data_IF_836332626955
#
_entry.id   IF_836332626955
#
_cell.length_a   1.000
_cell.length_b   1.000
_cell.length_c   1.000
_cell.angle_alpha   90.00
_cell.angle_beta   90.00
_cell.angle_gamma   90.00
#
_symmetry.space_group_name_H-M   'P 1'
#
loop_
_entity.id
_entity.type
_entity.pdbx_description
1 polymer ?
#
# COMPACT_ATOMS: atom_id res chain seq x y z
N UNK A 1 -17.15 10.07 8.99
CA UNK A 1 -15.50 8.91 8.60
C UNK A 1 -14.53 10.30 8.42
N UNK A 2 -14.11 11.26 7.90
CA UNK A 2 -12.93 12.19 7.29
C UNK A 2 -12.81 12.48 9.21
N UNK A 3 -14.17 13.38 9.29
CA UNK A 3 -14.40 13.70 10.82
C UNK A 3 -14.06 13.09 12.02
N UNK A 4 -14.05 11.70 11.90
CA UNK A 4 -13.87 10.81 12.87
C UNK A 4 -12.09 10.13 13.36
N UNK A 5 -11.77 9.83 12.03
CA UNK A 5 -10.29 10.04 11.43
C UNK A 5 -9.69 11.56 12.22
N UNK A 6 -9.99 12.40 12.12
CA UNK A 6 -9.25 13.35 12.30
C UNK A 6 -9.17 13.97 14.14
N UNK A 7 -10.47 13.27 14.46
CA UNK A 7 -10.70 12.88 16.24
C UNK A 7 -9.45 11.83 16.74
N UNK A 8 -8.88 11.11 15.78
CA UNK A 8 -8.32 10.27 16.58
C UNK A 8 -6.62 10.27 16.06
N UNK A 9 -6.19 11.25 16.65
CA UNK A 9 -4.86 11.17 16.88
C UNK A 9 -3.85 10.52 17.14
N UNK A 10 -4.16 9.17 17.73
CA UNK A 10 -3.23 8.17 17.97
C UNK A 10 -3.03 7.27 16.48
N UNK A 11 -4.27 7.19 15.79
CA UNK A 11 -4.23 6.31 14.48
C UNK A 11 -3.32 6.69 13.38
N UNK A 12 -3.36 8.32 13.33
CA UNK A 12 -2.61 8.77 12.46
C UNK A 12 -1.55 9.09 13.22
N UNK A 13 -0.90 9.54 14.40
CA UNK A 13 0.06 9.83 14.58
C UNK A 13 0.98 8.19 13.85
N UNK A 14 0.80 6.67 14.27
CA UNK A 14 0.90 5.46 14.53
C UNK A 14 1.17 5.40 12.69
N UNK A 15 0.50 5.90 12.24
CA UNK A 15 0.52 5.80 10.18
C UNK A 15 1.57 6.32 10.05
N UNK A 16 2.01 7.30 10.52
CA UNK A 16 3.45 8.35 10.02
C UNK A 16 4.63 7.69 11.18
N UNK A 17 4.45 7.81 12.12
CA UNK A 17 5.54 7.63 13.38
C UNK A 17 5.77 5.82 13.18
N UNK A 18 5.14 5.10 12.96
CA UNK A 18 6.28 3.37 13.14
C UNK A 18 6.74 3.28 11.50
N UNK A 19 6.02 3.72 10.22
CA UNK A 19 7.40 3.56 9.32
C UNK A 19 8.59 4.59 9.18
N UNK A 20 7.91 5.74 9.66
CA UNK A 20 9.50 6.76 10.22
C UNK A 20 10.26 6.08 10.91
N UNK A 21 10.19 5.32 12.04
CA UNK A 21 11.10 4.44 13.10
C UNK A 21 11.71 3.56 12.27
N UNK A 22 10.98 2.74 11.41
CA UNK A 22 11.54 1.01 10.65
C UNK A 22 12.42 1.80 10.08
N UNK A 23 12.15 2.99 9.01
CA UNK A 23 13.13 3.43 7.78
C UNK A 23 14.50 3.86 8.45
N UNK A 24 14.43 5.05 9.60
CA UNK A 24 15.20 5.35 10.21
C UNK A 24 15.87 4.21 10.93
N UNK A 25 15.46 3.20 11.73
CA UNK A 25 16.96 1.99 11.76
C UNK A 25 17.18 1.22 10.76
N UNK A 26 16.54 0.90 9.88
CA UNK A 26 17.31 0.36 8.53
C UNK A 26 17.94 1.19 8.29
N UNK A 27 17.69 2.75 7.87
CA UNK A 27 18.95 3.77 7.70
C UNK A 27 20.42 3.45 8.39
N UNK A 28 19.84 3.93 9.55
CA UNK A 28 21.24 3.39 10.62
C UNK A 28 22.27 2.25 10.22
N UNK A 29 21.29 1.01 10.34
CA UNK A 29 22.00 -0.20 10.04
C UNK A 29 22.77 0.09 8.61
N UNK A 30 22.10 -0.17 7.56
CA UNK A 30 22.49 -0.40 6.31
C UNK A 30 22.98 1.18 5.26
N UNK A 31 22.97 2.51 5.88
CA UNK A 31 22.93 3.50 5.60
C UNK A 31 24.15 4.23 5.37
N UNK A 32 24.99 3.35 6.10
CA UNK A 32 26.54 3.71 6.16
C UNK A 32 27.39 3.43 5.14
N UNK A 33 26.93 1.78 4.97
CA UNK A 33 27.93 0.76 4.03
C UNK A 33 27.36 1.23 2.53
N UNK A 34 28.44 1.93 2.00
CA UNK A 34 28.31 1.67 0.48
C UNK A 34 29.49 1.14 -0.57
N UNK A 35 28.74 0.11 -1.46
CA UNK A 35 29.41 -0.14 -2.15
C UNK A 35 30.52 0.21 -2.81
N UNK A 36 31.89 0.10 -2.94
CA UNK A 36 32.50 1.07 -3.26
C UNK A 36 32.60 0.91 -5.13
N UNK A 37 31.88 0.06 -5.92
CA UNK A 37 32.03 -0.05 -7.16
C UNK A 37 31.23 0.96 -7.54
N UNK A 38 29.96 1.10 -6.73
CA UNK A 38 28.54 1.90 -7.53
C UNK A 38 28.27 3.23 -6.60
N UNK A 39 28.83 3.16 -5.41
CA UNK A 39 28.81 4.71 -4.46
C UNK A 39 27.44 4.39 -3.81
N UNK A 40 26.45 3.08 -3.99
CA UNK A 40 25.20 3.33 -3.43
C UNK A 40 25.16 2.43 -2.24
N UNK A 41 24.27 2.75 -1.34
CA UNK A 41 24.56 1.95 0.07
C UNK A 41 23.22 1.16 -0.25
N UNK A 42 23.28 -0.20 0.88
CA UNK A 42 21.91 -1.39 0.64
C UNK A 42 20.50 -0.56 0.85
N UNK A 43 20.81 0.59 1.80
CA UNK A 43 19.48 1.28 2.20
C UNK A 43 19.33 2.16 0.61
N UNK A 44 20.10 2.57 -0.10
CA UNK A 44 19.31 3.06 -1.29
C UNK A 44 18.90 1.89 -2.44
N UNK A 45 19.64 0.60 -2.20
CA UNK A 45 18.30 -0.68 -3.34
C UNK A 45 17.13 -0.97 -2.45
N UNK A 46 17.36 -0.88 -1.29
CA UNK A 46 16.01 -1.69 -0.20
C UNK A 46 15.11 0.11 -0.30
N UNK A 47 15.19 0.90 -0.61
CA UNK A 47 14.12 2.26 0.06
C UNK A 47 13.12 1.65 -1.03
N UNK A 48 13.25 1.33 -2.74
CA UNK A 48 12.25 1.51 -3.60
C UNK A 48 11.15 0.24 -2.85
N UNK A 49 11.89 -0.86 -2.29
CA UNK A 49 10.95 -2.03 -2.01
C UNK A 49 10.13 -1.69 -0.09
N UNK A 50 10.79 -0.67 0.20
CA UNK A 50 10.06 -0.39 2.03
C UNK A 50 9.45 0.67 1.62
N UNK A 51 9.46 2.12 0.88
CA UNK A 51 8.60 2.67 0.42
C UNK A 51 7.05 2.25 -0.41
N UNK A 52 7.13 0.70 -0.92
CA UNK A 52 5.80 0.29 -1.47
C UNK A 52 5.33 -0.87 -0.35
N UNK A 53 5.94 -1.32 0.46
CA UNK A 53 5.67 -2.44 1.56
C UNK A 53 5.02 -1.20 2.68
N UNK A 54 5.73 -0.05 2.99
CA UNK A 54 4.86 0.87 3.93
C UNK A 54 3.71 2.02 3.96
N UNK A 55 3.78 2.38 2.29
CA UNK A 55 2.53 2.60 1.88
C UNK A 55 1.36 1.68 2.22
N UNK A 56 1.66 0.55 1.18
CA UNK A 56 0.59 -0.73 1.28
C UNK A 56 0.20 -0.80 2.75
N UNK A 57 1.11 -1.27 3.26
CA UNK A 57 0.35 -2.46 4.52
C UNK A 57 -0.10 -1.64 5.86
N UNK A 58 0.08 -0.02 6.13
CA UNK A 58 -0.71 0.68 6.80
C UNK A 58 -1.97 1.24 6.39
N UNK A 59 -1.90 1.50 5.02
CA UNK A 59 -3.63 1.92 4.33
C UNK A 59 -4.63 0.82 4.25
N UNK A 60 -3.67 -0.71 4.10
CA UNK A 60 -4.64 -1.47 3.69
C UNK A 60 -5.14 -2.19 5.45
N UNK A 61 -3.94 -2.08 6.18
CA UNK A 61 -4.36 -2.21 7.60
C UNK A 61 -6.07 -1.13 8.07
N UNK A 62 -5.20 0.25 7.98
CA UNK A 62 -6.53 1.13 8.11
C UNK A 62 -8.17 0.53 7.42
N UNK A 63 -7.60 0.74 6.36
CA UNK A 63 -9.07 0.53 5.88
C UNK A 63 -9.99 -1.24 6.45
N UNK A 64 -9.19 -1.76 6.41
CA UNK A 64 -9.82 -2.96 6.63
C UNK A 64 -10.19 -2.75 8.27
N UNK A 65 -9.32 -2.57 8.64
CA UNK A 65 -10.11 -2.18 10.29
C UNK A 65 -11.39 -0.99 10.84
N UNK A 66 -10.93 0.03 9.98
CA UNK A 66 -11.85 0.85 9.63
C UNK A 66 -13.54 0.94 9.24
N UNK A 67 -13.49 0.51 8.69
CA UNK A 67 -14.81 -0.15 7.66
C UNK A 67 -15.40 -1.43 8.35
N UNK A 68 -14.68 -2.34 8.83
CA UNK A 68 -15.03 -3.18 9.85
C UNK A 68 -15.59 -2.66 10.94
N UNK A 69 -15.42 -1.71 11.60
CA UNK A 69 -16.10 -0.93 12.80
C UNK A 69 -17.25 -0.08 12.37
N UNK A 70 -17.23 0.32 11.35
CA UNK A 70 -18.81 0.97 10.78
C UNK A 70 -19.66 -0.03 10.40
N UNK A 71 -19.29 -1.13 9.81
CA UNK A 71 -20.34 -2.39 9.75
C UNK A 71 -20.20 -2.60 10.99
N UNK A 72 -19.84 -3.00 11.95
CA UNK A 72 -19.97 -3.57 13.36
C UNK A 72 -20.84 -2.72 14.26
N UNK A 73 -20.85 -1.76 14.03
CA UNK A 73 -21.76 -0.38 14.86
C UNK A 73 -22.51 0.40 14.53
N UNK A 74 -23.32 -0.43 13.11
CA UNK A 74 -24.45 -0.06 12.58
C UNK A 74 -24.65 1.29 11.26
N UNK A 75 -23.36 1.90 11.26
CA UNK A 75 -23.32 2.84 10.62
C UNK A 75 -23.66 2.54 9.08
N UNK A 76 -22.76 1.38 8.85
CA UNK A 76 -23.17 0.68 7.63
C UNK A 76 -24.46 0.73 6.63
N UNK A 77 -25.26 0.31 7.90
CA UNK A 77 -26.83 0.24 7.27
C UNK A 77 -27.43 1.29 7.39
N UNK A 78 -27.22 2.52 8.42
CA UNK A 78 -27.88 3.33 8.31
C UNK A 78 -27.72 4.36 7.34
N UNK A 79 -26.19 4.52 6.37
CA UNK A 79 -25.99 4.47 5.18
C UNK A 79 -26.89 4.32 3.93
N UNK A 80 -26.72 2.48 4.05
CA UNK A 80 -27.74 1.84 2.95
C UNK A 80 -29.30 2.21 3.35
N UNK A 81 -29.71 2.47 4.47
CA UNK A 81 -30.74 2.99 4.65
C UNK A 81 -30.85 4.31 3.33
N UNK A 82 -30.29 5.13 3.09
CA UNK A 82 -30.50 6.12 2.58
C UNK A 82 -30.13 5.76 0.70
N UNK A 83 -30.46 6.54 -0.15
CA UNK A 83 -30.85 6.11 -1.91
C UNK A 83 -29.51 5.64 -2.43
N UNK A 84 -28.30 5.61 -1.63
CA UNK A 84 -26.75 5.66 -1.78
C UNK A 84 -26.43 4.36 -3.11
N UNK A 85 -25.93 4.07 -3.97
CA UNK A 85 -25.52 2.74 -4.77
C UNK A 85 -23.92 2.19 -3.95
N UNK A 86 -24.46 1.33 -3.43
CA UNK A 86 -22.66 0.25 -3.56
C UNK A 86 -21.35 1.32 -3.83
N UNK A 87 -21.50 1.53 -5.11
CA UNK A 87 -20.48 1.72 -6.20
C UNK A 87 -19.99 3.04 -5.47
N UNK A 88 -20.85 4.06 -4.97
CA UNK A 88 -20.73 5.24 -4.87
C UNK A 88 -20.61 5.23 -2.94
N UNK A 89 -20.78 4.37 -2.51
CA UNK A 89 -20.45 4.08 -1.04
C UNK A 89 -18.74 4.07 -1.17
N UNK A 90 -18.82 2.63 -2.34
CA UNK A 90 -17.35 2.06 -2.04
C UNK A 90 -16.36 3.65 -2.42
N UNK A 91 -16.86 4.15 -3.53
CA UNK A 91 -16.09 5.41 -4.07
C UNK A 91 -16.08 6.67 -2.93
N UNK A 92 -16.54 6.36 -2.00
CA UNK A 92 -16.85 7.78 -1.01
C UNK A 92 -15.89 7.37 0.08
N UNK A 93 -15.74 5.35 0.02
CA UNK A 93 -14.62 5.48 0.97
C UNK A 93 -13.17 5.40 0.34
N UNK A 94 -13.29 5.25 -0.82
CA UNK A 94 -11.89 5.23 -1.67
C UNK A 94 -11.40 6.46 -1.55
N UNK A 95 -11.99 7.49 -1.64
CA UNK A 95 -11.72 9.01 -1.38
C UNK A 95 -11.62 9.53 -0.01
N UNK A 96 -12.14 9.11 0.84
CA UNK A 96 -11.62 9.38 2.48
C UNK A 96 -10.61 8.72 2.45
N UNK A 97 -10.32 7.39 2.93
CA UNK A 97 -9.38 6.42 3.09
C UNK A 97 -8.05 6.97 2.03
N UNK A 98 -7.74 7.22 0.75
CA UNK A 98 -7.26 7.32 -0.16
C UNK A 98 -6.33 9.09 -0.01
N UNK A 99 -6.78 9.96 0.79
CA UNK A 99 -6.46 11.18 0.70
C UNK A 99 -5.92 11.02 1.92
N UNK A 100 -6.12 10.02 3.05
CA UNK A 100 -4.75 9.89 4.02
C UNK A 100 -3.64 8.91 3.53
N UNK A 101 -4.44 8.01 3.06
CA UNK A 101 -3.03 6.98 1.97
C UNK A 101 -2.28 7.74 1.31
N UNK A 102 -2.69 8.87 0.60
CA UNK A 102 -1.36 9.73 -0.42
C UNK A 102 -0.96 10.55 0.52
N UNK A 103 -1.61 11.43 1.92
CA UNK A 103 -0.69 12.14 2.54
C UNK A 103 0.52 10.74 3.00
N UNK A 104 -0.41 10.03 3.65
CA UNK A 104 1.19 8.57 4.22
C UNK A 104 1.93 8.77 3.27
N UNK A 105 1.97 8.10 1.86
CA UNK A 105 3.02 7.80 0.91
C UNK A 105 3.60 9.18 0.52
N UNK A 106 2.90 10.21 0.88
CA UNK A 106 4.06 11.46 0.77
C UNK A 106 5.22 11.62 1.33
N UNK A 107 4.52 11.55 2.75
CA UNK A 107 5.20 11.27 4.24
C UNK A 107 6.59 10.32 4.29
N UNK A 108 6.01 9.25 3.66
CA UNK A 108 7.08 8.11 3.51
C UNK A 108 8.37 8.35 2.54
N UNK A 109 7.87 8.87 1.48
CA UNK A 109 8.65 9.37 -0.03
C UNK A 109 9.64 10.59 0.32
N UNK A 110 8.76 11.94 1.20
CA UNK A 110 9.75 13.03 1.66
C UNK A 110 10.65 12.46 3.05
N UNK A 111 10.18 11.71 3.68
CA UNK A 111 11.35 11.17 5.04
C UNK A 111 12.53 10.38 4.40
N UNK A 112 12.33 9.38 3.42
CA UNK A 112 13.26 8.33 2.89
C UNK A 112 14.13 9.36 2.16
N UNK A 113 13.32 10.52 1.09
CA UNK A 113 14.51 11.04 0.25
C UNK A 113 15.16 12.24 0.93
N UNK A 114 14.41 13.22 2.08
CA UNK A 114 15.34 14.15 2.89
C UNK A 114 15.62 13.81 4.32
N UNK A 115 15.40 12.77 4.72
CA UNK A 115 16.08 12.65 6.03
C UNK A 115 16.64 11.62 6.25
N UNK A 116 16.57 10.57 4.76
CA UNK A 116 17.74 9.63 5.00
C UNK A 116 18.56 9.79 3.80
N UNK A 117 18.41 10.86 3.24
CA UNK A 117 18.99 10.85 1.85
C UNK A 117 19.73 10.00 0.87
N UNK A 118 18.52 9.21 0.43
CA UNK A 118 19.29 8.33 -0.26
C UNK A 118 19.40 8.38 -1.93
N UNK A 119 19.79 7.55 -2.69
CA UNK A 119 20.17 8.14 -4.31
C UNK A 119 19.17 7.47 -4.56
N UNK A 120 18.60 8.31 -5.53
CA UNK A 120 17.71 7.64 -6.80
C UNK A 120 17.91 9.07 -8.01
N UNK A 121 17.41 8.08 -9.01
CA UNK A 121 17.70 8.76 -10.28
C UNK A 121 17.45 8.98 -10.98
N UNK A 122 15.30 8.43 -11.30
CA UNK A 122 14.27 9.07 -11.91
C UNK A 122 13.52 10.09 -11.30
N UNK A 123 12.24 10.32 -11.67
CA UNK A 123 11.25 11.11 -11.32
C UNK A 123 10.71 11.13 -9.96
N UNK A 124 10.82 11.76 -8.88
CA UNK A 124 9.74 11.74 -7.68
C UNK A 124 8.61 11.90 -7.92
N UNK A 125 7.91 12.36 -9.18
CA UNK A 125 6.62 12.12 -9.03
C UNK A 125 5.86 11.15 -9.95
N UNK A 126 7.00 10.44 -10.93
CA UNK A 126 6.54 9.57 -11.47
C UNK A 126 6.86 7.87 -9.77
N UNK A 127 7.46 8.35 -9.08
CA UNK A 127 7.71 7.55 -7.93
C UNK A 127 6.09 7.87 -7.07
N UNK A 128 5.81 8.93 -7.07
CA UNK A 128 4.35 9.13 -6.04
C UNK A 128 3.24 8.35 -7.23
N UNK A 129 3.36 8.80 -8.32
CA UNK A 129 2.19 7.85 -9.12
C UNK A 129 2.05 6.81 -8.91
N UNK A 130 2.68 5.79 -9.11
CA UNK A 130 3.09 4.69 -8.55
C UNK A 130 2.82 3.86 -7.22
N UNK A 131 3.12 4.71 -6.05
CA UNK A 131 2.95 4.70 -4.88
C UNK A 131 0.73 5.14 -4.41
N UNK A 132 0.93 6.24 -5.56
CA UNK A 132 -0.49 6.65 -5.44
C UNK A 132 -1.90 5.40 -6.01
N UNK A 133 -1.16 4.83 -6.79
CA UNK A 133 -2.55 3.98 -7.60
C UNK A 133 -1.73 2.78 -6.36
N UNK A 134 -0.65 2.54 -6.04
CA UNK A 134 -0.43 0.97 -4.73
C UNK A 134 -1.70 1.10 -4.09
N UNK A 135 -1.40 2.45 -2.94
CA UNK A 135 -2.48 2.53 -2.28
C UNK A 135 -3.80 2.60 -2.25
N UNK A 136 -4.24 2.79 -3.63
CA UNK A 136 -5.61 2.69 -4.12
C UNK A 136 -5.78 1.72 -3.95
N UNK A 137 -5.53 1.28 -4.49
CA UNK A 137 -5.18 -0.86 -4.57
C UNK A 137 -5.36 -1.33 -3.03
N UNK A 138 -4.14 -0.75 -2.14
CA UNK A 138 -4.40 -0.91 -0.63
C UNK A 138 -5.88 -1.42 -0.24
N UNK A 139 -6.33 0.46 -0.34
CA UNK A 139 -7.76 0.57 0.77
C UNK A 139 -8.39 -0.35 0.03
N UNK A 140 -8.70 -0.33 -1.37
CA UNK A 140 -9.74 -1.16 -2.25
C UNK A 140 -9.74 -2.52 -1.54
N UNK A 141 -8.39 -3.47 -1.22
CA UNK A 141 -8.46 -4.58 -0.77
C UNK A 141 -8.90 -4.51 0.66
N UNK A 142 -8.21 -3.82 1.52
CA UNK A 142 -8.35 -3.85 3.15
C UNK A 142 -10.42 -3.64 3.22
N UNK A 143 -10.62 -2.87 2.61
CA UNK A 143 -12.65 -2.72 2.42
C UNK A 143 -12.58 -4.24 1.90
N UNK A 144 -12.72 -4.89 0.95
CA UNK A 144 -12.66 -6.09 0.63
C UNK A 144 -12.36 -7.15 1.48
N UNK A 145 -11.36 -7.25 2.22
CA UNK A 145 -11.00 -8.26 3.43
C UNK A 145 -11.99 -8.20 4.47
N UNK A 146 -12.26 -6.99 4.85
CA UNK A 146 -13.19 -6.22 6.09
C UNK A 146 -14.47 -7.28 5.99
N UNK A 147 -14.92 -7.57 4.84
CA UNK A 147 -16.40 -8.21 4.71
C UNK A 147 -16.16 -10.05 4.91
N UNK A 148 -15.04 -10.52 5.59
CA UNK A 148 -14.44 -11.82 5.97
C UNK A 148 -14.25 -11.83 7.44
N UNK A 149 -14.41 -10.77 8.20
CA UNK A 149 -14.22 -10.79 9.22
C UNK A 149 -15.42 -10.33 9.99
N UNK A 150 -15.39 -10.77 11.31
CA UNK A 150 -16.11 -10.83 12.14
C UNK A 150 -16.07 -9.80 12.96
N UNK A 151 -15.20 -9.14 13.73
CA UNK A 151 -14.39 -8.49 14.52
C UNK A 151 -12.95 -7.93 13.97
N UNK A 152 -12.70 -6.85 15.29
CA UNK A 152 -11.32 -6.13 14.70
C UNK A 152 -10.06 -7.37 14.82
N UNK A 153 -10.38 -7.90 15.73
CA UNK A 153 -9.02 -8.89 16.05
C UNK A 153 -8.65 -9.92 14.78
N UNK A 154 -10.26 -10.30 14.23
CA UNK A 154 -10.01 -11.50 13.01
C UNK A 154 -9.58 -10.35 11.87
N UNK A 155 -9.65 -9.16 11.80
CA UNK A 155 -9.62 -8.22 10.69
C UNK A 155 -7.72 -8.22 10.66
N UNK A 156 -7.22 -8.14 11.75
CA UNK A 156 -6.22 -7.63 12.26
C UNK A 156 -4.77 -9.10 12.01
N UNK A 157 -5.77 -10.22 12.05
CA UNK A 157 -5.05 -11.73 11.76
C UNK A 157 -4.95 -11.99 10.55
N UNK A 158 -5.89 -11.61 10.02
CA UNK A 158 -6.05 -11.30 8.04
C UNK A 158 -4.59 -10.73 7.45
N UNK A 159 -4.23 -9.50 8.10
CA UNK A 159 -3.19 -8.99 7.89
C UNK A 159 -1.93 -9.53 7.82
N UNK A 160 -1.30 -10.58 8.28
CA UNK A 160 -0.37 -11.08 8.38
C UNK A 160 -0.37 -12.46 7.11
N UNK A 161 -1.84 -12.99 6.72
CA UNK A 161 -1.89 -14.03 6.37
C UNK A 161 -1.57 -13.37 4.60
N UNK A 162 -2.25 -11.89 4.82
CA UNK A 162 -1.98 -11.49 3.25
C UNK A 162 -1.05 -10.51 2.91
N UNK A 163 -0.33 -10.40 4.07
CA UNK A 163 1.07 -9.88 3.61
C UNK A 163 2.17 -10.64 3.84
N UNK A 164 2.44 -11.46 4.47
CA UNK A 164 3.56 -12.13 4.43
C UNK A 164 3.77 -12.96 3.26
N UNK A 165 2.76 -13.69 2.50
CA UNK A 165 3.56 -14.14 1.38
C UNK A 165 3.82 -12.79 0.08
N UNK A 166 3.29 -11.73 0.47
CA UNK A 166 4.05 -10.38 -0.45
C UNK A 166 5.27 -10.36 0.17
N UNK A 167 5.56 -10.05 1.10
CA UNK A 167 6.77 -9.64 1.66
C UNK A 167 7.85 -11.15 1.46
N UNK A 168 7.63 -11.92 1.22
CA UNK A 168 8.66 -13.03 0.96
C UNK A 168 8.59 -13.07 -1.19
N UNK A 169 7.24 -12.80 -1.18
CA UNK A 169 6.76 -13.13 -3.15
C UNK A 169 7.40 -12.10 -3.94
N UNK A 170 7.37 -10.85 -3.02
CA UNK A 170 7.25 -9.81 -3.92
C UNK A 170 8.33 -8.93 -4.53
N UNK A 171 9.70 -9.27 -3.73
CA UNK A 171 10.82 -8.82 -4.56
C UNK A 171 11.60 -7.82 -3.41
N UNK A 172 10.60 -8.06 -1.99
CA UNK A 172 11.52 -6.96 -0.88
C UNK A 172 12.63 -7.69 -0.30
N UNK A 173 12.60 -8.74 0.40
CA UNK A 173 13.59 -9.47 0.90
C UNK A 173 14.77 -9.69 -0.27
N UNK A 174 14.48 -10.68 -1.51
CA UNK A 174 14.80 -11.45 -2.55
C UNK A 174 14.32 -11.05 -3.52
N UNK A 175 14.89 -10.54 -4.36
CA UNK A 175 14.84 -10.55 -5.76
C UNK A 175 13.96 -11.42 -6.88
N UNK A 176 12.51 -10.98 -7.38
CA UNK A 176 12.25 -12.29 -8.12
C UNK A 176 12.63 -12.66 -8.85
N UNK A 177 13.49 -12.49 -9.47
CA UNK A 177 14.37 -13.16 -10.65
C UNK A 177 15.40 -14.24 -10.04
N UNK A 178 15.54 -14.16 -8.95
CA UNK A 178 16.42 -15.01 -7.72
C UNK A 178 15.25 -16.59 -7.17
N UNK A 179 13.91 -15.92 -7.39
CA UNK A 179 12.97 -17.08 -6.55
C UNK A 179 12.82 -18.06 -7.65
N UNK A 180 12.68 -19.30 -7.05
CA UNK A 180 12.42 -20.50 -7.86
C UNK A 180 11.02 -20.87 -8.83
N UNK A 181 11.01 -20.88 -9.49
CA UNK A 181 10.22 -21.13 -10.44
C UNK A 181 8.58 -20.94 -10.17
N UNK A 182 8.28 -22.15 -8.92
CA UNK A 182 7.10 -21.75 -8.79
C UNK A 182 6.47 -20.60 -7.78
N UNK A 183 7.55 -20.65 -7.25
CA UNK A 183 7.25 -18.73 -6.51
C UNK A 183 7.38 -17.10 -7.19
N UNK A 184 8.37 -17.78 -8.16
CA UNK A 184 8.18 -16.85 -9.10
C UNK A 184 6.86 -16.61 -10.00
N UNK A 185 6.41 -17.69 -10.07
CA UNK A 185 4.60 -17.48 -10.88
C UNK A 185 3.68 -17.15 -9.86
N UNK A 186 4.22 -17.53 -8.35
CA UNK A 186 2.82 -17.09 -7.21
C UNK A 186 3.02 -15.68 -7.22
N UNK A 187 4.60 -15.09 -7.71
CA UNK A 187 4.73 -13.64 -7.10
C UNK A 187 3.77 -12.31 -8.06
N UNK A 188 3.45 -12.98 -9.08
CA UNK A 188 2.63 -12.46 -10.40
C UNK A 188 1.32 -11.85 -9.65
N UNK A 189 1.10 -12.91 -8.63
CA UNK A 189 -0.39 -12.69 -8.15
C UNK A 189 -0.68 -11.21 -7.28
N UNK A 190 0.74 -10.70 -6.52
CA UNK A 190 0.84 -9.69 -5.92
C UNK A 190 0.70 -8.46 -6.40
N UNK A 191 0.17 -7.47 -5.51
CA UNK A 191 0.17 -6.10 -6.09
C UNK A 191 1.63 -4.98 -5.72
N UNK A 192 2.10 -5.40 -4.89
CA UNK A 192 3.52 -5.02 -4.43
C UNK A 192 4.75 -5.73 -5.14
N UNK A 193 4.73 -6.98 -5.82
CA UNK A 193 5.76 -7.24 -7.14
C UNK A 193 5.40 -6.25 -8.18
N UNK A 194 4.58 -5.58 -8.69
CA UNK A 194 4.57 -4.68 -9.57
C UNK A 194 4.81 -3.22 -9.38
N UNK A 195 4.71 -2.79 -8.00
CA UNK A 195 5.42 -1.31 -7.44
C UNK A 195 6.62 -1.58 -6.95
N UNK A 196 7.10 -2.73 -5.98
CA UNK A 196 8.36 -2.31 -6.18
C UNK A 196 9.15 -2.81 -7.34
N UNK A 197 8.98 -3.59 -8.33
CA UNK A 197 9.67 -3.63 -9.54
C UNK A 197 9.49 -2.03 -10.39
N UNK A 198 8.44 -1.26 -10.12
CA UNK A 198 8.36 -0.38 -10.65
C UNK A 198 9.15 0.82 -10.06
N UNK A 199 9.11 0.94 -9.07
CA UNK A 199 9.52 2.08 -8.29
C UNK A 199 11.31 1.69 -8.18
N UNK A 200 12.03 0.51 -8.25
CA UNK A 200 12.98 0.20 -8.58
C UNK A 200 13.61 0.63 -10.07
N UNK A 201 12.72 0.53 -10.82
CA UNK A 201 13.21 0.27 -12.53
C UNK A 201 13.46 2.37 -12.52
N UNK A 202 12.09 3.29 -11.67
CA UNK A 202 12.44 4.78 -11.75
C UNK A 202 13.25 5.15 -10.55
N UNK A 203 13.35 4.53 -9.30
CA UNK A 203 14.08 4.87 -8.09
C UNK A 203 15.93 4.78 -8.15
N UNK A 204 16.24 3.54 -9.14
CA UNK A 204 17.53 3.19 -8.96
C UNK A 204 18.40 2.69 -10.72
N UNK A 205 17.47 2.57 -11.83
CA UNK A 205 17.81 2.67 -13.38
C UNK A 205 17.13 3.95 -13.82
N UNK A 206 16.62 4.66 -13.08
CA UNK A 206 16.49 6.09 -14.06
C UNK A 206 15.28 6.06 -15.04
N UNK A 207 14.16 5.08 -14.81
CA UNK A 207 13.26 5.19 -16.38
C UNK A 207 12.25 5.80 -16.21
N UNK A 208 11.64 6.37 -17.05
CA UNK A 208 10.68 7.02 -16.82
C UNK A 208 9.60 6.85 -16.82
N UNK A 209 8.28 7.42 -16.85
CA UNK A 209 6.84 6.88 -17.42
C UNK A 209 6.93 6.76 -18.53
N UNK A 210 7.09 6.96 -19.82
CA UNK A 210 7.28 6.51 -21.64
C UNK A 210 7.88 5.25 -21.64
N UNK A 211 8.67 4.32 -20.33
CA UNK A 211 9.29 2.80 -20.42
C UNK A 211 7.91 2.22 -20.47
N UNK A 212 7.74 0.73 -21.21
CA UNK A 212 6.84 -0.29 -21.37
C UNK A 212 6.88 -0.88 -20.15
N UNK A 213 7.97 -1.07 -19.28
CA UNK A 213 7.75 -2.00 -18.05
C UNK A 213 6.71 -1.19 -17.27
N UNK A 214 7.36 0.22 -16.83
CA UNK A 214 6.38 1.25 -16.00
C UNK A 214 5.34 1.05 -16.17
N UNK A 215 4.75 1.13 -17.72
CA UNK A 215 3.45 1.69 -17.93
C UNK A 215 2.45 0.15 -17.75
N UNK A 216 3.27 -0.98 -17.99
CA UNK A 216 2.79 -2.18 -17.82
C UNK A 216 2.65 -2.82 -16.34
N UNK A 217 3.10 -2.15 -15.68
CA UNK A 217 2.70 -2.32 -14.37
C UNK A 217 1.71 -1.54 -13.35
N UNK A 218 1.93 -0.12 -14.03
CA UNK A 218 0.93 0.66 -13.53
C UNK A 218 -0.51 0.30 -14.22
N UNK A 219 -0.18 -0.35 -15.29
CA UNK A 219 -1.86 -0.93 -15.74
C UNK A 219 -2.15 -1.97 -15.02
N UNK A 220 -1.00 -3.17 -14.26
CA UNK A 220 -1.68 -4.38 -13.41
C UNK A 220 -1.92 -4.07 -12.23
N UNK A 221 -1.39 -2.65 -11.45
CA UNK A 221 -1.80 -1.63 -10.30
C UNK A 221 -3.28 -1.35 -10.57
N UNK A 222 -3.70 -0.74 -11.51
CA UNK A 222 -4.93 -0.16 -11.85
C UNK A 222 -5.73 -0.84 -12.34
N UNK A 223 -5.48 -2.21 -12.56
CA UNK A 223 -6.55 -3.32 -13.16
C UNK A 223 -6.97 -3.81 -11.55
N UNK A 224 -5.61 -4.21 -10.38
CA UNK A 224 -5.75 -4.48 -9.68
C UNK A 224 -6.64 -3.77 -8.44
N UNK A 225 -6.37 -1.93 -8.43
CA UNK A 225 -7.17 -1.56 -7.51
C UNK A 225 -8.82 -1.70 -8.42
N UNK A 226 -9.19 -1.69 -9.41
CA UNK A 226 -10.58 -1.92 -9.91
C UNK A 226 -10.96 -3.36 -9.47
N UNK A 227 -10.24 -4.35 -10.02
CA UNK A 227 -10.88 -5.57 -9.41
C UNK A 227 -11.18 -5.55 -8.05
N UNK A 228 -10.09 -5.57 -6.44
CA UNK A 228 -10.66 -5.11 -5.67
C UNK A 228 -11.61 -4.44 -5.11
N UNK A 229 -11.68 -2.97 -5.58
CA UNK A 229 -13.03 -2.24 -5.49
C UNK A 229 -14.01 -2.68 -6.11
N UNK A 230 -14.16 -3.42 -6.78
CA UNK A 230 -15.37 -4.02 -7.67
C UNK A 230 -15.85 -5.35 -6.43
N UNK A 231 -14.77 -6.37 -5.50
CA UNK A 231 -15.20 -7.10 -5.33
C UNK A 231 -15.39 -6.28 -3.65
N UNK A 232 -15.22 -5.21 -3.26
CA UNK A 232 -16.18 -4.70 -2.24
C UNK A 232 -16.97 -4.38 -2.64
N UNK A 233 -17.58 -3.45 -3.55
CA UNK A 233 -18.34 -3.15 -3.62
C UNK A 233 -20.01 -4.38 -3.65
N UNK A 234 -18.94 -5.63 -4.31
CA UNK A 234 -20.29 -6.39 -4.09
C UNK A 234 -20.47 -7.62 -2.96
N UNK A 235 -19.40 -7.12 -2.12
CA UNK A 235 -19.42 -7.72 -0.82
C UNK A 235 -20.38 -7.12 0.61
N UNK A 236 -20.76 -5.84 -0.23
CA UNK A 236 -22.22 -5.31 0.42
C UNK A 236 -23.16 -5.69 0.62
N UNK A 237 -23.76 -6.63 1.36
CA UNK A 237 -24.95 -7.39 0.92
C UNK A 237 -25.88 -6.03 1.77
N UNK A 238 -27.07 -5.76 1.23
CA UNK A 238 -28.23 -5.68 1.88
C UNK A 238 -29.21 -6.65 2.32
N UNK A 239 -28.89 -6.20 4.26
CA UNK A 239 -29.50 -6.91 4.47
C UNK A 239 -30.91 -6.55 4.78
N UNK A 240 -32.12 -7.10 3.57
CA UNK A 240 -33.19 -6.63 3.71
C UNK A 240 -34.06 -7.06 4.77
N UNK A 241 -33.92 -6.63 5.43
CA UNK A 241 -35.20 -6.90 7.16
C UNK A 241 -36.19 -7.02 6.72
#
# INVERSE_FOLDING_TARGET
MILQLRGDRRTIALLVVAPVVVLSLVGAIWGRQADPRTGRTILDDLAPALIAFFAFFFIFLLSAVAFLRERTSGTLERLLATPLRRGELIAGYLVGFGVFALLQALVILAFTVLALKIQYRGSLGTVFLIEAVLVVGAVSLGLAVSAFARNELQAVQFVPLILLPQVFLSGLLVPVDELPDGLRQASAFFPLTYAIRALRAVMVAGLGLDDPLILRDLGILVAFALVTATAAAASIRREVA
#
